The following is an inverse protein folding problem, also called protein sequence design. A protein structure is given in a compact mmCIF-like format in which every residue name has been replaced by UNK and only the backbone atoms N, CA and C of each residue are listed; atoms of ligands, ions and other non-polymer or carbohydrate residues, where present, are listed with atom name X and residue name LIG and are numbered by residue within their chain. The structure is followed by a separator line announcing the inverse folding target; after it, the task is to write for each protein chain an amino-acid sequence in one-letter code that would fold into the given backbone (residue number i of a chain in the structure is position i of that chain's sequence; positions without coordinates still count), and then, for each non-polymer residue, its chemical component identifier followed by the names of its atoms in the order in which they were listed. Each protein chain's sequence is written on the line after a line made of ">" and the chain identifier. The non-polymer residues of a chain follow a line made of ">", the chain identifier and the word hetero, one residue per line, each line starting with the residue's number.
data_IF_827988014403
#
_entry.id   IF_827988014403
#
_cell.length_a   1.000
_cell.length_b   1.000
_cell.length_c   1.000
_cell.angle_alpha   90.00
_cell.angle_beta   90.00
_cell.angle_gamma   90.00
#
_symmetry.space_group_name_H-M   'P 1'
#
loop_
_entity.id
_entity.type
_entity.pdbx_description
1 polymer ?
#
# COMPACT_ATOMS: atom_id res chain seq x y z
N UNK A 1 -21.01 3.30 -53.50
CA UNK A 1 -21.32 4.70 -52.45
C UNK A 1 -22.06 4.01 -51.11
N UNK A 2 -23.19 4.03 -50.87
CA UNK A 2 -24.25 3.49 -49.81
C UNK A 2 -23.03 2.71 -48.64
N UNK A 3 -22.73 1.91 -49.22
CA UNK A 3 -21.77 0.78 -48.24
C UNK A 3 -20.45 1.71 -48.06
N UNK A 4 -20.10 2.71 -48.64
CA UNK A 4 -18.28 2.73 -47.93
C UNK A 4 -18.75 4.20 -47.17
N UNK A 5 -20.09 4.74 -47.27
CA UNK A 5 -20.45 5.81 -46.24
C UNK A 5 -21.06 4.79 -45.34
N UNK A 6 -21.59 3.87 -45.56
CA UNK A 6 -21.44 3.25 -43.99
C UNK A 6 -20.45 2.59 -43.17
N UNK A 7 -19.53 2.26 -43.91
CA UNK A 7 -18.26 2.02 -43.47
C UNK A 7 -17.93 2.89 -42.33
N UNK A 8 -17.78 3.99 -42.89
CA UNK A 8 -16.52 5.43 -42.50
C UNK A 8 -18.17 5.70 -41.43
N UNK A 9 -19.40 5.82 -41.37
CA UNK A 9 -19.95 5.77 -40.21
C UNK A 9 -19.91 5.36 -38.84
N UNK A 10 -19.97 3.68 -39.05
CA UNK A 10 -19.56 2.69 -38.37
C UNK A 10 -18.08 3.09 -37.58
N UNK A 11 -16.78 3.68 -38.30
CA UNK A 11 -15.70 3.76 -37.58
C UNK A 11 -15.73 4.95 -37.14
N UNK A 12 -16.01 6.17 -37.23
CA UNK A 12 -16.47 6.99 -36.86
C UNK A 12 -17.38 6.74 -35.41
N UNK A 13 -18.53 6.29 -35.36
CA UNK A 13 -19.16 5.77 -34.29
C UNK A 13 -18.39 4.94 -33.08
N UNK A 14 -17.35 3.81 -33.68
CA UNK A 14 -16.56 3.53 -33.21
C UNK A 14 -15.56 4.26 -32.64
N UNK A 15 -14.81 5.17 -33.45
CA UNK A 15 -14.03 6.45 -32.76
C UNK A 15 -14.69 7.24 -31.92
N UNK A 16 -15.98 7.64 -31.69
CA UNK A 16 -16.67 8.58 -31.00
C UNK A 16 -16.93 7.77 -29.55
N UNK A 17 -17.69 6.38 -29.62
CA UNK A 17 -17.67 5.33 -28.70
C UNK A 17 -15.84 4.86 -27.76
N UNK A 18 -15.54 4.77 -28.68
CA UNK A 18 -13.94 4.68 -27.41
C UNK A 18 -13.88 6.55 -26.69
N UNK A 19 -14.06 7.66 -27.65
CA UNK A 19 -13.49 8.65 -27.21
C UNK A 19 -14.00 9.10 -25.96
N UNK A 20 -15.56 9.20 -25.82
CA UNK A 20 -16.94 9.05 -24.70
C UNK A 20 -16.33 8.20 -23.94
N UNK A 21 -16.15 6.94 -23.80
CA UNK A 21 -15.81 6.19 -22.85
C UNK A 21 -14.78 6.65 -22.24
N UNK A 22 -13.45 6.99 -22.79
CA UNK A 22 -12.61 7.46 -21.51
C UNK A 22 -12.50 8.29 -21.29
N UNK A 23 -13.13 9.42 -21.65
CA UNK A 23 -13.64 11.52 -21.24
C UNK A 23 -14.28 10.99 -20.07
N UNK A 24 -15.24 9.60 -19.95
CA UNK A 24 -16.16 9.69 -18.78
C UNK A 24 -15.35 9.07 -17.82
N UNK A 25 -14.17 8.31 -17.96
CA UNK A 25 -13.40 7.90 -17.22
C UNK A 25 -12.46 8.28 -16.52
N UNK A 26 -11.89 9.31 -17.35
CA UNK A 26 -11.19 10.02 -16.79
C UNK A 26 -11.22 11.35 -15.76
N UNK A 27 -11.16 10.16 -14.03
CA UNK A 27 -11.09 11.38 -13.00
C UNK A 27 -9.52 11.94 -13.15
N UNK A 28 -10.14 13.22 -12.87
CA UNK A 28 -9.18 14.84 -13.16
C UNK A 28 -8.22 14.19 -11.26
N UNK A 29 -6.99 13.43 -11.46
CA UNK A 29 -6.11 13.31 -10.73
C UNK A 29 -4.85 13.88 -10.87
N UNK A 30 -4.56 14.66 -9.70
CA UNK A 30 -3.06 15.15 -9.96
C UNK A 30 -2.00 14.37 -8.73
N UNK A 31 -0.89 13.93 -9.18
CA UNK A 31 -0.10 13.20 -8.31
C UNK A 31 0.81 14.22 -8.63
N UNK A 32 1.12 15.12 -6.97
CA UNK A 32 2.04 16.31 -7.19
C UNK A 32 3.83 15.25 -6.67
N UNK A 33 4.14 15.23 -6.75
CA UNK A 33 5.34 15.29 -6.15
C UNK A 33 6.74 15.82 -5.76
N UNK A 34 6.26 16.25 -4.85
CA UNK A 34 7.03 17.94 -4.45
C UNK A 34 7.78 16.91 -2.62
N UNK A 35 9.01 16.48 -2.96
CA UNK A 35 10.04 16.44 -1.72
C UNK A 35 8.93 15.35 -0.55
N UNK A 36 8.57 14.46 -0.96
CA UNK A 36 8.39 13.21 0.22
C UNK A 36 6.85 13.81 0.56
N UNK A 37 5.91 13.62 -0.43
CA UNK A 37 4.31 13.73 0.00
C UNK A 37 3.37 13.58 -1.01
N UNK A 38 3.15 12.38 -1.50
CA UNK A 38 2.26 12.59 -2.57
C UNK A 38 0.92 12.33 -2.43
N UNK A 39 0.31 12.97 -3.16
CA UNK A 39 -1.59 13.12 -2.62
C UNK A 39 -2.12 13.04 -3.90
N UNK A 40 -3.71 12.84 -3.62
CA UNK A 40 -4.94 12.42 -4.52
C UNK A 40 -5.67 13.43 -4.37
N UNK A 41 -6.15 14.40 -5.49
CA UNK A 41 -6.94 14.83 -5.41
C UNK A 41 -8.66 14.45 -5.77
N UNK A 42 -9.31 14.16 -5.43
CA UNK A 42 -11.24 13.47 -5.62
C UNK A 42 -11.93 13.99 -4.88
N UNK A 43 -12.96 14.49 -5.99
CA UNK A 43 -14.21 15.18 -5.48
C UNK A 43 -13.37 16.71 -4.78
N UNK A 44 -12.52 17.39 -5.37
CA UNK A 44 -12.27 18.21 -4.65
C UNK A 44 -11.66 17.78 -2.88
N UNK A 45 -12.01 16.67 -2.45
CA UNK A 45 -11.34 16.37 -1.39
C UNK A 45 -9.52 15.97 -1.58
N UNK A 46 -8.36 15.74 -0.44
CA UNK A 46 -7.00 15.77 -0.55
C UNK A 46 -7.33 14.27 0.26
N UNK A 47 -6.34 13.19 -0.43
CA UNK A 47 -5.91 11.82 -0.21
C UNK A 47 -4.56 11.86 -0.03
N UNK A 48 -3.98 11.93 1.21
CA UNK A 48 -2.66 11.19 1.48
C UNK A 48 -2.20 10.26 1.93
N UNK A 49 -1.01 9.93 1.34
CA UNK A 49 -0.61 8.46 1.77
C UNK A 49 0.01 8.31 3.06
N UNK A 50 -0.47 7.17 3.24
CA UNK A 50 -0.25 6.44 5.05
C UNK A 50 0.63 5.16 4.59
N UNK A 51 1.48 4.94 5.44
CA UNK A 51 2.72 3.74 6.14
C UNK A 51 1.18 2.26 5.52
N UNK A 52 0.23 2.43 5.45
CA UNK A 52 -0.76 1.31 5.32
C UNK A 52 -0.89 0.88 4.04
N UNK A 53 -1.05 -0.27 4.25
CA UNK A 53 -1.17 -1.43 2.82
C UNK A 53 -2.75 -2.18 3.06
N UNK A 54 -2.92 -2.57 1.56
CA UNK A 54 -4.12 -3.19 1.29
C UNK A 54 -3.95 -4.70 0.72
N UNK A 55 -4.02 -5.78 1.88
CA UNK A 55 -3.70 -7.27 1.39
C UNK A 55 -4.60 -8.23 0.62
N UNK A 56 -5.59 -7.47 0.28
CA UNK A 56 -6.62 -8.43 -0.84
C UNK A 56 -5.88 -8.16 -2.32
N UNK A 57 -6.44 -9.55 -3.15
CA UNK A 57 -5.90 -9.74 -4.52
C UNK A 57 -6.74 -8.73 -5.25
N UNK A 58 -7.96 -8.76 -4.67
CA UNK A 58 -9.32 -7.79 -5.43
C UNK A 58 -9.05 -6.13 -5.04
N UNK A 59 -8.24 -6.36 -6.29
CA UNK A 59 -8.53 -4.37 -6.22
C UNK A 59 -10.22 -4.00 -6.38
N UNK A 60 -10.50 -3.08 -5.48
CA UNK A 60 -12.07 -2.68 -5.44
C UNK A 60 -12.17 -2.01 -7.16
N UNK A 61 -13.42 -0.85 -7.35
CA UNK A 61 -12.99 -0.57 -8.40
C UNK A 61 -12.19 0.48 -9.20
N UNK A 62 -12.00 0.45 -10.25
CA UNK A 62 -10.74 1.16 -11.03
C UNK A 62 -11.76 2.51 -11.31
N UNK A 63 -11.42 3.72 -10.63
CA UNK A 63 -11.66 4.69 -10.61
C UNK A 63 -11.06 6.19 -11.52
N UNK A 64 -10.18 5.41 -11.84
CA UNK A 64 -9.50 6.37 -12.86
C UNK A 64 -7.64 5.58 -12.96
N UNK A 65 -6.99 6.84 -13.92
CA UNK A 65 -5.57 6.45 -14.19
C UNK A 65 -4.28 7.06 -13.67
N UNK A 66 -3.41 7.07 -14.37
CA UNK A 66 -2.03 8.10 -13.54
C UNK A 66 -1.89 8.63 -15.08
N UNK A 67 -1.44 9.94 -15.30
CA UNK A 67 -1.65 10.30 -16.11
C UNK A 67 0.23 10.30 -16.16
N UNK A 68 1.16 9.50 -16.33
CA UNK A 68 2.15 8.86 -16.98
C UNK A 68 2.27 9.59 -17.97
N UNK A 69 3.65 10.34 -18.37
CA UNK A 69 4.81 11.41 -18.93
C UNK A 69 4.56 10.99 -20.37
N UNK A 70 3.71 9.39 -20.60
CA UNK A 70 3.69 8.68 -21.81
C UNK A 70 2.91 8.90 -22.78
N UNK A 71 2.31 9.74 -22.97
CA UNK A 71 1.04 10.30 -23.55
C UNK A 71 0.80 9.33 -24.85
N UNK A 72 1.42 8.17 -25.30
CA UNK A 72 1.53 7.75 -26.32
C UNK A 72 1.20 6.37 -26.35
N UNK A 73 1.14 5.85 -24.92
CA UNK A 73 1.14 4.37 -24.84
C UNK A 73 -0.47 3.94 -24.17
N UNK A 74 -1.41 5.14 -24.52
CA UNK A 74 -3.27 4.74 -23.41
C UNK A 74 -3.95 3.65 -24.14
N UNK A 75 -3.31 3.31 -25.28
CA UNK A 75 -4.52 1.94 -25.56
C UNK A 75 -3.67 0.51 -25.06
N UNK A 76 -2.41 0.76 -24.54
CA UNK A 76 -2.11 -0.58 -24.23
C UNK A 76 -2.56 -0.78 -22.75
N UNK A 77 -2.56 0.33 -22.01
CA UNK A 77 -2.59 1.09 -20.37
C UNK A 77 -4.28 -0.19 -20.04
N UNK A 78 -4.95 -0.17 -21.10
CA UNK A 78 -6.72 -0.26 -20.61
C UNK A 78 -6.56 -1.59 -19.97
N UNK A 79 -6.18 -2.74 -20.53
CA UNK A 79 -6.00 -4.40 -20.23
C UNK A 79 -4.92 -4.60 -18.90
N UNK A 80 -4.27 -3.49 -18.64
CA UNK A 80 -3.46 -3.85 -17.71
C UNK A 80 -3.92 -3.48 -16.15
N UNK A 81 -3.46 -3.73 -15.21
CA UNK A 81 -4.08 -3.63 -13.51
C UNK A 81 -3.81 -2.47 -13.02
N UNK A 82 -3.01 -1.11 -13.91
CA UNK A 82 -2.79 -0.05 -13.18
C UNK A 82 -3.97 1.14 -13.12
N UNK A 83 -3.53 1.96 -12.47
CA UNK A 83 -4.64 2.96 -12.41
C UNK A 83 -4.93 3.24 -11.01
N UNK A 84 -5.96 4.19 -10.28
CA UNK A 84 -6.42 4.59 -9.17
C UNK A 84 -7.71 3.63 -8.93
N UNK A 85 -7.71 2.91 -7.70
CA UNK A 85 -9.14 1.80 -7.13
C UNK A 85 -9.18 2.71 -6.08
N UNK A 86 -10.34 2.86 -6.29
CA UNK A 86 -10.98 2.84 -4.95
C UNK A 86 -11.31 1.46 -4.20
N UNK A 87 -11.04 1.30 -2.64
CA UNK A 87 -10.99 0.33 -1.63
C UNK A 87 -12.15 1.12 -0.60
N UNK A 88 -13.63 -0.04 -0.28
CA UNK A 88 -14.09 -0.01 0.61
C UNK A 88 -14.07 -1.15 1.52
N UNK A 89 -13.94 -0.49 3.20
CA UNK A 89 -13.70 -1.75 3.69
C UNK A 89 -14.53 -2.15 4.20
N UNK A 90 -14.75 -2.92 5.45
CA UNK A 90 -15.98 -3.63 6.22
C UNK A 90 -17.19 -2.65 6.80
N UNK A 91 -16.28 -1.18 7.23
CA UNK A 91 -17.34 -0.06 7.88
C UNK A 91 -17.74 0.91 6.86
N UNK A 92 -17.57 1.21 5.23
CA UNK A 92 -17.84 1.72 4.46
C UNK A 92 -17.01 2.87 4.18
N UNK A 93 -15.88 2.86 4.50
CA UNK A 93 -14.74 3.71 4.77
C UNK A 93 -14.00 3.79 3.66
N UNK A 94 -13.84 4.69 2.78
CA UNK A 94 -13.14 4.52 1.63
C UNK A 94 -11.53 5.03 1.51
N UNK A 95 -10.82 3.52 0.77
CA UNK A 95 -9.47 3.94 0.61
C UNK A 95 -9.30 4.30 -0.64
N UNK A 96 -8.18 4.59 -0.74
CA UNK A 96 -7.59 4.75 -2.25
C UNK A 96 -6.31 4.14 -2.19
N UNK A 97 -6.23 3.38 -3.88
CA UNK A 97 -4.53 2.80 -4.31
C UNK A 97 -4.38 2.96 -5.90
N UNK A 98 -3.34 3.62 -5.83
CA UNK A 98 -2.37 3.46 -6.69
C UNK A 98 -1.44 2.76 -7.38
N UNK A 99 -1.94 1.90 -8.54
CA UNK A 99 -1.09 1.04 -8.85
C UNK A 99 -0.09 1.31 -10.43
N UNK A 100 1.02 1.47 -10.37
CA UNK A 100 1.54 1.87 -11.35
C UNK A 100 2.18 0.62 -12.37
N UNK A 101 2.19 0.51 -13.21
CA UNK A 101 3.44 -0.64 -13.95
C UNK A 101 4.87 -0.60 -13.48
N UNK A 102 4.83 0.82 -13.29
CA UNK A 102 6.37 1.34 -13.80
C UNK A 102 6.86 1.77 -12.67
N UNK A 103 6.31 1.99 -11.18
CA UNK A 103 6.88 1.76 -9.95
C UNK A 103 7.42 0.64 -9.50
N UNK A 104 8.59 0.98 -9.35
CA UNK A 104 9.21 -0.48 -8.07
C UNK A 104 9.26 0.08 -6.75
N UNK A 105 8.02 0.71 -6.24
CA UNK A 105 7.87 1.28 -5.02
C UNK A 105 6.74 0.99 -4.67
N UNK A 106 6.19 0.32 -3.94
CA UNK A 106 4.58 0.16 -3.82
C UNK A 106 4.38 1.44 -2.37
N UNK A 107 3.59 2.02 -3.20
CA UNK A 107 2.88 3.54 -2.93
C UNK A 107 1.75 2.75 -1.74
N UNK A 108 2.21 2.88 -0.36
CA UNK A 108 0.96 2.85 0.43
C UNK A 108 -0.78 3.06 0.39
N UNK A 109 -1.05 2.81 1.19
CA UNK A 109 -2.79 3.40 1.17
C UNK A 109 -2.81 4.81 0.77
N UNK A 110 -3.80 5.64 0.06
CA UNK A 110 -4.06 6.89 -0.06
C UNK A 110 -5.50 7.23 0.80
N UNK A 111 -5.53 7.97 2.19
CA UNK A 111 -6.30 8.17 2.90
C UNK A 111 -6.35 9.72 3.26
N UNK A 112 -7.80 9.99 3.23
CA UNK A 112 -8.46 11.24 3.81
C UNK A 112 -7.60 12.19 4.46
N UNK A 113 -6.72 13.13 3.61
CA UNK A 113 -6.07 14.13 4.60
C UNK A 113 -6.86 14.51 6.46
N UNK A 114 -7.62 14.47 6.39
CA UNK A 114 -8.53 14.43 7.87
C UNK A 114 -9.31 13.44 8.64
N UNK A 115 -8.38 12.23 7.67
CA UNK A 115 -9.31 10.33 8.44
C UNK A 115 -7.82 10.29 9.21
N UNK A 116 -7.73 9.97 10.86
CA UNK A 116 -6.81 10.02 11.50
C UNK A 116 -6.83 7.91 11.38
N UNK A 117 -5.93 7.96 10.48
CA UNK A 117 -5.39 6.59 10.38
C UNK A 117 -4.07 6.44 11.34
N UNK A 118 -4.17 6.23 12.32
CA UNK A 118 -3.54 5.99 13.40
C UNK A 118 -2.31 4.93 13.10
N UNK A 119 -1.11 5.15 13.41
CA UNK A 119 -0.08 4.13 13.46
C UNK A 119 -0.36 3.29 13.80
N UNK A 120 0.42 1.80 13.75
CA UNK A 120 0.16 0.67 14.03
C UNK A 120 0.70 0.44 15.46
N UNK A 121 1.32 1.37 16.31
CA UNK A 121 1.79 1.64 17.62
C UNK A 121 0.64 2.46 18.23
N UNK A 122 -0.67 2.55 17.56
CA UNK A 122 -1.79 3.16 18.02
C UNK A 122 -3.23 2.36 17.91
N UNK A 123 -3.08 1.51 16.88
CA UNK A 123 -3.78 0.87 16.51
C UNK A 123 -4.24 -0.72 17.25
N UNK A 124 -5.17 -0.76 17.62
CA UNK A 124 -5.12 -2.46 18.50
C UNK A 124 -5.50 -3.82 16.87
N UNK A 125 -4.18 -4.62 16.30
CA UNK A 125 -3.59 -5.58 15.59
C UNK A 125 -4.57 -6.93 15.96
N UNK A 126 -5.16 -7.43 15.06
CA UNK A 126 -5.75 -8.73 14.77
C UNK A 126 -4.98 -9.82 14.65
N UNK A 127 -3.97 -9.52 13.79
CA UNK A 127 -2.67 -10.62 13.71
C UNK A 127 -1.55 -10.23 13.26
N UNK A 128 -0.40 -11.25 13.13
CA UNK A 128 0.66 -10.27 12.67
C UNK A 128 1.30 -11.62 12.08
N UNK A 129 1.85 -11.03 11.01
CA UNK A 129 2.51 -12.58 9.71
C UNK A 129 3.56 -11.68 9.72
N UNK A 130 4.99 -12.74 9.55
CA UNK A 130 6.15 -12.92 9.27
C UNK A 130 6.15 -13.89 7.95
N UNK A 131 7.15 -12.70 6.78
CA UNK A 131 7.53 -13.60 6.04
C UNK A 131 8.12 -14.91 6.33
N UNK A 132 7.34 -16.01 4.81
CA UNK A 132 7.74 -17.02 6.15
C UNK A 132 7.31 -18.08 6.97
N UNK A 133 6.66 -17.25 7.38
CA UNK A 133 6.18 -18.01 8.87
C UNK A 133 4.38 -17.44 8.54
N UNK A 134 4.25 -18.83 9.17
CA UNK A 134 2.44 -19.28 10.21
C UNK A 134 2.18 -17.56 11.33
N UNK A 135 0.79 -17.49 10.09
CA UNK A 135 -0.17 -15.99 11.10
C UNK A 135 -0.14 -16.11 12.61
N UNK A 136 0.34 -15.36 13.20
CA UNK A 136 0.24 -15.31 14.81
C UNK A 136 -1.14 -14.55 14.90
N UNK A 137 -1.80 -15.05 15.90
CA UNK A 137 -3.02 -14.35 16.56
C UNK A 137 -3.12 -14.21 18.20
N UNK A 138 -2.10 -14.65 18.86
CA UNK A 138 -2.12 -14.25 20.18
C UNK A 138 -2.10 -12.90 20.57
N UNK A 139 -3.28 -12.00 21.56
CA UNK A 139 -3.12 -10.91 21.50
C UNK A 139 -2.22 -10.65 22.41
N UNK A 140 -1.68 -11.58 23.21
CA UNK A 140 -0.72 -11.18 24.20
C UNK A 140 0.97 -10.92 23.81
N UNK A 141 1.00 -12.00 22.65
CA UNK A 141 2.45 -11.58 21.95
C UNK A 141 2.51 -10.41 20.85
N UNK A 142 1.10 -10.32 20.95
CA UNK A 142 0.39 -9.19 19.45
C UNK A 142 1.16 -7.57 20.48
N UNK A 143 0.65 -7.58 21.42
CA UNK A 143 0.26 -6.64 22.37
C UNK A 143 1.67 -6.08 22.66
N UNK A 144 2.66 -7.15 23.15
CA UNK A 144 3.85 -6.91 23.24
C UNK A 144 5.28 -6.64 22.55
N UNK A 145 4.99 -6.90 21.61
CA UNK A 145 5.34 -6.86 19.98
C UNK A 145 5.00 -4.80 19.58
N UNK A 146 3.80 -4.54 19.96
CA UNK A 146 3.39 -2.95 19.59
C UNK A 146 3.31 -2.30 20.46
N UNK A 147 3.70 -2.86 21.98
CA UNK A 147 4.47 -2.09 22.80
C UNK A 147 6.06 -1.55 22.70
N UNK A 148 6.78 -2.47 22.67
CA UNK A 148 7.85 -1.96 21.44
C UNK A 148 8.07 -0.74 20.38
N UNK A 149 7.27 -1.33 19.44
CA UNK A 149 7.06 -0.02 18.80
C UNK A 149 6.89 1.06 19.04
N UNK A 150 5.87 1.31 20.38
CA UNK A 150 5.37 2.75 21.08
C UNK A 150 6.80 3.41 21.94
N UNK A 151 7.43 1.86 22.22
CA UNK A 151 8.65 2.30 23.09
C UNK A 151 10.22 2.52 22.90
N UNK A 152 10.68 3.51 23.10
CA UNK A 152 12.27 3.94 22.75
C UNK A 152 12.61 3.72 21.64
N UNK A 153 12.73 4.79 20.26
CA UNK A 153 13.39 4.43 19.23
C UNK A 153 15.11 5.02 19.34
N UNK A 154 16.04 3.96 19.33
CA UNK A 154 17.38 3.65 18.98
C UNK A 154 17.83 3.64 17.91
N UNK A 155 18.89 4.79 17.47
CA UNK A 155 19.59 4.77 16.23
C UNK A 155 20.53 4.44 16.35
N UNK A 156 20.44 2.92 15.57
CA UNK A 156 22.17 2.25 15.41
C UNK A 156 22.22 2.42 13.82
N UNK A 157 23.14 3.25 13.45
CA UNK A 157 23.87 3.27 12.25
C UNK A 157 24.66 1.85 11.99
N UNK A 158 25.51 1.29 13.31
CA UNK A 158 25.65 0.09 12.45
C UNK A 158 25.48 -1.59 12.54
N UNK A 159 23.93 -1.73 12.24
CA UNK A 159 23.05 -2.29 12.05
C UNK A 159 23.27 -2.67 11.06
N UNK A 160 24.51 -3.72 10.74
CA UNK A 160 24.28 -4.45 9.34
C UNK A 160 23.26 -5.48 9.28
N UNK A 161 22.04 -5.51 8.31
CA UNK A 161 21.15 -6.63 8.38
C UNK A 161 21.87 -7.92 7.43
N UNK A 162 21.85 -8.66 8.26
CA UNK A 162 21.90 -9.78 7.81
C UNK A 162 20.86 -10.60 6.20
N UNK A 163 19.57 -10.25 7.23
CA UNK A 163 18.54 -11.13 6.36
C UNK A 163 17.06 -10.07 6.89
N UNK A 164 16.33 -9.22 5.60
CA UNK A 164 15.02 -8.56 6.41
C UNK A 164 14.19 -9.53 6.23
N UNK A 165 12.94 -9.42 6.71
CA UNK A 165 11.82 -10.00 6.89
C UNK A 165 10.47 -8.48 7.00
N UNK A 166 9.62 -9.31 5.67
CA UNK A 166 8.70 -8.36 5.84
C UNK A 166 7.61 -9.09 7.16
N UNK A 167 7.37 -8.10 8.00
CA UNK A 167 6.30 -8.19 8.81
C UNK A 167 5.02 -7.71 8.61
N UNK A 168 3.99 -7.92 8.95
CA UNK A 168 2.79 -7.40 8.37
C UNK A 168 1.91 -7.20 9.65
N UNK A 169 1.51 -6.37 10.34
CA UNK A 169 0.16 -5.65 11.46
C UNK A 169 -0.80 -5.56 10.70
N UNK A 170 -1.94 -6.61 10.83
CA UNK A 170 -3.05 -6.22 10.40
C UNK A 170 -3.92 -5.66 11.31
N UNK A 171 -5.08 -4.42 11.32
CA UNK A 171 -5.47 -3.68 12.26
C UNK A 171 -6.49 -4.54 12.35
N UNK A 172 -7.59 -4.00 13.48
CA UNK A 172 -8.45 -5.20 13.86
C UNK A 172 -9.76 -4.24 13.85
N UNK A 173 -9.52 -2.84 13.24
CA UNK A 173 -11.07 -2.41 12.71
C UNK A 173 -10.86 -2.18 11.01
N UNK A 174 -9.73 -2.51 10.87
CA UNK A 174 -9.75 -2.38 9.09
C UNK A 174 -9.47 -4.29 8.77
N UNK A 175 -10.12 -5.12 8.87
CA UNK A 175 -8.85 -6.62 8.72
C UNK A 175 -8.35 -6.63 7.78
N UNK A 176 -8.61 -6.18 6.51
CA UNK A 176 -7.83 -6.09 4.95
C UNK A 176 -6.51 -5.16 5.17
N UNK A 177 -6.69 -4.46 6.11
CA UNK A 177 -5.30 -3.12 6.13
C UNK A 177 -4.12 -3.78 7.09
N UNK A 178 -3.34 -3.78 6.43
CA UNK A 178 -1.64 -4.04 7.61
C UNK A 178 -0.80 -2.64 7.16
N UNK A 179 -0.02 -2.54 8.49
CA UNK A 179 1.23 -1.99 8.14
C UNK A 179 2.63 -3.05 7.79
N UNK A 180 3.30 -2.94 7.12
CA UNK A 180 4.80 -3.26 6.78
C UNK A 180 5.83 -2.82 7.97
N UNK A 181 6.51 -3.45 8.62
CA UNK A 181 7.33 -3.46 9.09
C UNK A 181 8.41 -3.72 9.02
N UNK A 182 9.73 -3.94 8.69
CA UNK A 182 10.93 -4.74 8.19
C UNK A 182 11.46 -5.56 9.35
N UNK A 183 12.47 -6.51 9.58
CA UNK A 183 12.43 -7.19 10.43
C UNK A 183 14.03 -7.36 10.28
N UNK A 184 15.03 -6.54 11.04
CA UNK A 184 16.31 -7.05 10.77
C UNK A 184 17.06 -7.82 11.87
N UNK A 185 18.00 -8.80 11.32
CA UNK A 185 18.79 -9.61 12.29
C UNK A 185 20.38 -9.07 12.11
N UNK A 186 20.87 -8.74 13.35
CA UNK A 186 22.39 -8.20 13.23
C UNK A 186 23.07 -9.05 13.52
N UNK A 187 23.73 -9.42 12.46
CA UNK A 187 24.97 -10.33 12.12
C UNK A 187 25.73 -10.81 13.13
N UNK A 188 26.20 -9.50 14.09
CA UNK A 188 27.32 -9.01 15.08
C UNK A 188 26.69 -10.05 16.53
N UNK A 189 25.47 -10.28 16.72
CA UNK A 189 25.21 -10.19 17.90
C UNK A 189 23.73 -11.05 18.31
N UNK A 190 23.60 -11.64 17.08
CA UNK A 190 21.98 -12.05 16.40
C UNK A 190 20.86 -11.30 16.91
N UNK A 191 21.00 -10.13 17.62
CA UNK A 191 20.16 -8.72 18.10
C UNK A 191 18.76 -9.01 16.77
N UNK A 192 17.37 -8.75 17.16
CA UNK A 192 16.32 -8.42 16.49
C UNK A 192 15.85 -7.11 16.18
N UNK A 193 15.83 -6.68 15.46
CA UNK A 193 15.33 -4.87 15.33
C UNK A 193 14.09 -4.62 14.24
N UNK A 194 13.31 -3.88 14.20
CA UNK A 194 12.23 -3.53 13.90
C UNK A 194 12.16 -2.44 12.91
N UNK A 195 12.30 -1.80 12.16
CA UNK A 195 12.21 -0.82 11.06
C UNK A 195 10.78 -0.41 10.42
N UNK A 196 10.62 0.54 10.99
CA UNK A 196 9.24 1.31 10.46
C UNK A 196 9.83 1.85 8.56
N UNK A 197 8.86 1.75 7.65
CA UNK A 197 8.90 2.25 6.27
C UNK A 197 8.42 3.78 6.62
N UNK A 198 8.66 4.37 7.30
CA UNK A 198 8.00 5.70 7.70
C UNK A 198 8.86 6.88 7.48
N UNK A 199 9.53 7.22 6.39
CA UNK A 199 9.50 8.60 5.99
C UNK A 199 10.59 9.67 6.66
N UNK A 200 10.96 9.27 7.90
CA UNK A 200 12.06 10.45 8.59
C UNK A 200 13.07 9.48 8.96
N UNK A 201 14.08 9.09 8.39
CA UNK A 201 15.20 8.54 9.29
C UNK A 201 14.68 6.77 9.48
N UNK A 202 15.33 5.95 9.34
CA UNK A 202 15.04 4.60 9.62
C UNK A 202 15.06 4.34 11.43
N UNK A 203 14.64 4.70 12.06
CA UNK A 203 14.34 3.94 13.62
C UNK A 203 13.92 2.49 13.63
N UNK A 204 14.91 2.48 14.40
CA UNK A 204 15.34 0.56 14.67
C UNK A 204 14.56 0.75 16.34
N UNK A 205 13.82 -0.19 16.48
CA UNK A 205 13.63 -0.87 17.73
C UNK A 205 13.83 -1.86 17.71
N UNK A 206 14.99 -2.03 18.94
CA UNK A 206 14.92 -3.49 19.12
C UNK A 206 14.04 -4.44 20.33
N UNK A 207 13.62 -5.64 20.01
CA UNK A 207 13.05 -6.48 20.22
C UNK A 207 13.68 -7.53 20.95
N UNK A 208 13.23 -8.12 22.14
CA UNK A 208 13.88 -9.14 22.71
C UNK A 208 14.10 -10.56 21.56
N UNK A 209 14.70 -11.08 21.66
CA UNK A 209 14.76 -12.56 20.95
C UNK A 209 13.97 -13.18 21.21
N UNK A 210 13.58 -13.27 22.61
CA UNK A 210 12.39 -14.72 22.88
C UNK A 210 10.98 -14.16 22.33
N UNK A 211 10.92 -13.16 21.97
CA UNK A 211 9.75 -12.41 21.45
C UNK A 211 9.66 -12.84 20.09
N UNK A 212 11.02 -12.75 19.19
CA UNK A 212 10.80 -13.02 17.74
C UNK A 212 10.48 -14.36 17.61
N UNK A 213 11.35 -15.47 18.70
CA UNK A 213 11.34 -16.73 18.61
C UNK A 213 9.76 -17.32 18.84
N UNK A 214 8.84 -16.47 19.33
CA UNK A 214 7.59 -16.72 19.64
C UNK A 214 7.04 -16.42 18.55
N UNK A 215 7.11 -15.09 17.94
CA UNK A 215 6.54 -14.75 16.21
C UNK A 215 7.22 -15.75 15.26
N UNK A 216 8.14 -16.75 15.00
CA UNK A 216 8.82 -16.80 14.13
C UNK A 216 8.61 -18.42 14.17
N UNK A 217 7.58 -19.30 15.28
CA UNK A 217 7.58 -20.78 16.15
C UNK A 217 7.61 -21.62 15.04
N UNK A 218 6.72 -21.49 14.06
CA UNK A 218 6.40 -22.20 13.12
C UNK A 218 6.28 -21.69 11.06
N UNK A 219 7.42 -22.20 11.00
CA UNK A 219 7.66 -21.81 9.45
C UNK A 219 7.01 -22.62 8.94
N UNK A 220 6.44 -21.92 7.47
CA UNK A 220 5.55 -22.28 6.33
C UNK A 220 6.52 -23.17 5.64
N UNK A 221 5.86 -24.14 5.26
CA UNK A 221 6.37 -25.06 3.98
C UNK A 221 7.05 -24.53 3.13
#
# INVERSE_FOLDING_TARGET
>A
MKKIIQICLVAIFGILVVMFAFDAVTLNFKMYDSNNHAYLVINNERYVTNNSFWNSDLFGRRIGFIESKLSFLNIFYTPFEHGVYEIEDSSGEKFYRVHDLFQDKQLGLFVKEDFDMDFPSEIECSKVVIEGYKSVTDSKLIDDLIFYLKTDTTYDDNISPAHGYNLRLYSKEFPSIYYLVEVLKSESDDSVWLSDFGWAGYEHVRIPNELFDKLTATPLP
#
